data_IF_480446397767
#
_entry.id   IF_480446397767
#
_cell.length_a   1.000
_cell.length_b   1.000
_cell.length_c   1.000
_cell.angle_alpha   90.00
_cell.angle_beta   90.00
_cell.angle_gamma   90.00
#
_symmetry.space_group_name_H-M   'P 1'
#
loop_
_entity.id
_entity.type
_entity.pdbx_description
1 polymer ?
#
# COMPACT_ATOMS: atom_id res chain seq x y z
N UNK A 1 17.61 -15.50 0.44
CA UNK A 1 16.25 -15.43 -0.71
C UNK A 1 15.10 -14.54 -0.53
N UNK A 2 15.76 -13.08 -1.44
CA UNK A 2 14.63 -11.78 -1.12
C UNK A 2 13.31 -11.98 -0.88
N UNK A 3 12.95 -10.74 -0.74
CA UNK A 3 11.46 -10.67 -0.38
C UNK A 3 10.90 -9.95 -0.86
N UNK A 4 9.68 -9.72 -1.65
CA UNK A 4 8.93 -8.41 -2.39
C UNK A 4 7.55 -8.38 -1.63
N UNK A 5 7.59 -7.20 -1.14
CA UNK A 5 5.72 -6.82 -1.03
C UNK A 5 5.78 -6.51 -2.01
N UNK A 6 4.16 -6.59 -2.90
CA UNK A 6 3.64 -5.93 -4.06
C UNK A 6 2.17 -4.96 -3.45
N UNK A 7 2.37 -4.23 -3.25
CA UNK A 7 1.40 -3.12 -2.70
C UNK A 7 0.77 -2.30 -3.72
N UNK A 8 -0.65 -2.12 -3.66
CA UNK A 8 -1.24 -1.43 -4.54
C UNK A 8 -2.37 -0.46 -3.34
N UNK A 9 -1.98 0.50 -3.32
CA UNK A 9 -2.57 1.79 -2.89
C UNK A 9 -3.76 2.74 -3.52
N UNK A 10 -4.55 3.72 -2.78
CA UNK A 10 -5.76 4.35 -3.43
C UNK A 10 -7.19 3.28 -3.08
N UNK A 11 -7.41 2.30 -2.68
CA UNK A 11 -8.39 1.29 -2.00
C UNK A 11 -9.31 2.43 -1.35
N UNK A 12 -10.64 2.58 -1.93
CA UNK A 12 -11.79 3.05 -1.69
C UNK A 12 -11.63 4.83 -2.37
N UNK A 13 -10.59 5.13 -3.07
CA UNK A 13 -10.73 6.45 -3.89
C UNK A 13 -11.78 6.75 -4.93
N UNK A 14 -12.05 5.39 -5.63
CA UNK A 14 -13.42 4.71 -6.54
C UNK A 14 -12.93 3.63 -6.83
N UNK A 15 -14.35 3.28 -6.73
CA UNK A 15 -15.31 2.16 -7.72
C UNK A 15 -14.90 1.74 -8.78
N UNK A 16 -13.95 2.21 -9.51
CA UNK A 16 -13.34 1.75 -10.79
C UNK A 16 -12.09 0.88 -10.57
N UNK A 17 -11.08 2.07 -9.37
CA UNK A 17 -9.65 1.50 -8.96
C UNK A 17 -10.12 0.32 -8.06
N UNK A 18 -10.89 0.08 -7.17
CA UNK A 18 -11.63 -0.64 -6.16
C UNK A 18 -11.11 -1.93 -7.24
N UNK A 19 -12.60 -2.29 -8.44
CA UNK A 19 -12.33 -3.57 -8.79
C UNK A 19 -11.54 -3.79 -9.41
N UNK A 20 -10.72 -3.08 -10.19
CA UNK A 20 -9.08 -3.29 -10.95
C UNK A 20 -8.04 -4.04 -9.87
N UNK A 21 -8.01 -3.28 -8.52
CA UNK A 21 -7.23 -4.30 -7.41
C UNK A 21 -8.01 -5.17 -6.94
N UNK A 22 -9.28 -5.60 -6.77
CA UNK A 22 -9.78 -6.87 -6.34
C UNK A 22 -9.32 -7.78 -7.18
N UNK A 23 -9.60 -7.47 -9.17
CA UNK A 23 -8.62 -8.44 -9.97
C UNK A 23 -7.77 -8.65 -10.03
N UNK A 24 -6.65 -7.45 -9.27
CA UNK A 24 -5.17 -8.13 -9.57
C UNK A 24 -5.28 -9.38 -7.79
N UNK A 25 -5.97 -9.28 -6.86
CA UNK A 25 -6.03 -9.65 -5.81
C UNK A 25 -6.85 -11.46 -6.15
N UNK A 26 -7.18 -11.38 -6.86
CA UNK A 26 -7.90 -12.79 -7.87
C UNK A 26 -7.13 -13.20 -8.35
N UNK A 27 -6.29 -12.70 -8.94
CA UNK A 27 -5.39 -12.94 -9.97
C UNK A 27 -3.86 -13.41 -9.48
N UNK A 28 -3.57 -13.39 -7.63
CA UNK A 28 -2.60 -13.38 -6.94
C UNK A 28 -1.27 -12.53 -7.46
N UNK A 29 -1.44 -11.23 -8.00
CA UNK A 29 -0.96 -10.11 -8.12
C UNK A 29 -0.32 -9.61 -7.06
N UNK A 30 -0.87 -9.15 -5.98
CA UNK A 30 -0.95 -8.37 -4.98
C UNK A 30 -0.43 -9.21 -3.63
N UNK A 31 -0.33 -9.08 -2.84
CA UNK A 31 0.08 -9.32 -1.39
C UNK A 31 -0.04 -8.18 -0.13
N UNK A 32 -0.56 -7.35 -0.52
CA UNK A 32 -0.52 -6.06 0.10
C UNK A 32 -2.34 -4.92 -0.60
N UNK A 33 -2.35 -4.23 0.12
CA UNK A 33 -3.45 -3.60 -0.46
C UNK A 33 -4.05 -2.09 1.16
N UNK A 34 -3.72 -0.76 0.46
CA UNK A 34 -3.97 0.19 1.32
C UNK A 34 -4.92 0.78 1.30
N UNK A 35 -5.81 1.31 2.45
CA UNK A 35 -7.23 1.68 2.33
C UNK A 35 -7.34 2.87 2.28
N UNK A 36 -7.89 3.84 2.06
CA UNK A 36 -8.51 5.09 2.52
C UNK A 36 -9.67 4.91 3.02
N UNK A 37 -9.72 5.60 4.11
CA UNK A 37 -11.27 5.18 5.10
C UNK A 37 -12.69 6.96 4.90
N UNK A 38 -11.59 7.74 4.46
CA UNK A 38 -12.57 8.58 3.88
C UNK A 38 -13.41 8.90 2.53
N UNK A 39 -14.16 9.57 2.22
CA UNK A 39 -15.08 9.96 1.13
C UNK A 39 -15.65 8.75 0.49
N UNK A 40 -15.11 8.56 -0.68
CA UNK A 40 -16.37 7.80 -1.15
C UNK A 40 -16.01 5.74 -0.77
N UNK A 41 -15.03 5.65 -0.30
CA UNK A 41 -15.58 3.89 0.80
C UNK A 41 -16.63 3.98 1.21
N UNK A 42 -17.29 4.92 2.03
CA UNK A 42 -18.53 4.91 2.85
C UNK A 42 -19.78 4.53 2.26
N UNK A 43 -19.51 4.65 0.63
CA UNK A 43 -20.51 4.10 -0.56
C UNK A 43 -20.32 2.88 -0.96
N UNK A 44 -19.31 1.78 -0.61
CA UNK A 44 -18.90 0.68 -1.50
C UNK A 44 -18.76 -0.31 -0.85
N UNK A 45 -19.15 -0.26 0.45
CA UNK A 45 -19.16 -1.48 1.24
C UNK A 45 -19.24 -2.67 0.37
N UNK A 46 -20.16 -3.46 -0.51
CA UNK A 46 -19.62 -4.67 -1.02
C UNK A 46 -18.08 -4.82 -1.72
N UNK A 47 -17.63 -3.86 -1.93
CA UNK A 47 -16.35 -4.13 -2.24
C UNK A 47 -15.14 -4.06 -1.49
N UNK A 48 -15.42 -3.46 -0.26
CA UNK A 48 -14.74 -3.32 1.39
C UNK A 48 -14.95 -5.14 1.43
N UNK A 49 -15.93 -5.50 1.85
CA UNK A 49 -16.31 -7.01 1.82
C UNK A 49 -15.89 -8.17 1.11
N UNK A 50 -15.55 -7.88 0.08
CA UNK A 50 -14.69 -8.51 -1.26
C UNK A 50 -13.72 -8.45 -0.75
N UNK A 51 -13.31 -7.01 -0.73
CA UNK A 51 -11.55 -6.98 -0.24
C UNK A 51 -11.15 -7.98 1.19
N UNK A 52 -12.42 -7.60 1.90
CA UNK A 52 -11.47 -8.85 3.53
C UNK A 52 -11.60 -10.40 3.31
N UNK A 53 -12.73 -10.66 2.17
CA UNK A 53 -13.00 -11.69 2.12
C UNK A 53 -11.92 -12.32 1.13
N UNK A 54 -11.38 -11.65 0.50
CA UNK A 54 -10.12 -12.13 -0.65
C UNK A 54 -8.93 -11.89 0.29
N UNK A 55 -8.56 -11.11 1.23
CA UNK A 55 -7.28 -10.91 1.77
C UNK A 55 -6.98 -12.34 2.86
N UNK A 56 -8.10 -12.20 3.82
CA UNK A 56 -8.62 -13.73 4.32
C UNK A 56 -8.30 -14.63 3.65
N UNK A 57 -8.66 -14.88 2.35
CA UNK A 57 -8.15 -16.25 1.65
C UNK A 57 -6.83 -16.64 1.17
N UNK A 58 -6.05 -15.27 0.61
CA UNK A 58 -5.06 -15.66 0.42
C UNK A 58 -3.74 -14.93 0.62
N UNK A 59 -3.93 -14.57 2.20
CA UNK A 59 -3.33 -14.02 3.42
C UNK A 59 -2.39 -12.38 2.97
N UNK A 60 -3.27 -11.85 2.17
CA UNK A 60 -3.04 -9.79 1.81
C UNK A 60 -3.11 -9.63 3.13
N UNK A 61 -1.82 -8.25 3.02
CA UNK A 61 -2.03 -7.83 4.98
C UNK A 61 -3.14 -6.31 4.08
N UNK A 62 -3.61 -5.78 4.68
CA UNK A 62 -4.55 -4.74 4.89
C UNK A 62 -3.90 -3.26 5.57
N UNK A 63 -3.61 -2.58 4.86
CA UNK A 63 -2.86 -1.04 5.88
C UNK A 63 -3.98 -0.13 5.32
N UNK A 64 -3.87 0.62 6.57
CA UNK A 64 -4.33 2.02 6.69
C UNK A 64 -3.69 3.19 5.57
N UNK A 65 -4.26 3.63 4.51
CA UNK A 65 -4.04 4.80 4.12
C UNK A 65 -4.31 6.25 4.18
N UNK A 66 -3.50 6.78 5.12
CA UNK A 66 -3.49 7.53 6.28
C UNK A 66 -3.53 9.39 4.98
N UNK A 67 -4.86 9.68 5.48
CA UNK A 67 -4.83 11.16 4.41
C UNK A 67 -5.03 12.30 5.60
N UNK A 68 -3.84 12.90 4.78
CA UNK A 68 -3.82 14.40 5.81
C UNK A 68 -3.91 15.83 5.15
N UNK A 69 -4.79 16.65 5.38
CA UNK A 69 -4.59 17.95 5.44
C UNK A 69 -3.42 18.89 5.04
N UNK A 70 -2.52 19.80 4.35
CA UNK A 70 -2.18 20.37 4.24
C UNK A 70 -1.83 21.83 5.73
N UNK A 71 -2.84 21.57 6.33
CA UNK A 71 -3.22 22.38 7.53
C UNK A 71 -3.30 21.86 8.84
N UNK A 72 -3.17 20.17 8.43
CA UNK A 72 -2.59 19.71 9.90
C UNK A 72 -2.01 19.81 10.59
N UNK A 73 -2.57 19.81 12.10
CA UNK A 73 -1.79 20.63 13.19
C UNK A 73 -1.94 19.79 14.54
N UNK A 74 -3.02 18.70 14.34
CA UNK A 74 -3.26 17.27 15.19
C UNK A 74 -2.80 16.16 14.91
N UNK A 75 -1.77 15.67 14.60
CA UNK A 75 -1.37 14.45 13.72
C UNK A 75 -1.80 13.21 14.71
N UNK A 76 -1.49 13.25 15.90
CA UNK A 76 -2.40 12.42 17.02
C UNK A 76 -4.30 11.78 16.74
N UNK A 77 -4.65 12.76 16.78
CA UNK A 77 -5.67 13.09 16.36
C UNK A 77 -6.42 11.95 14.98
N UNK A 78 -5.68 12.79 14.38
CA UNK A 78 -5.60 12.25 12.86
C UNK A 78 -5.36 10.67 12.93
N UNK A 79 -4.63 10.35 13.35
CA UNK A 79 -4.31 9.29 13.48
C UNK A 79 -5.38 8.50 13.93
N UNK A 80 -5.72 8.29 15.14
CA UNK A 80 -6.86 7.92 16.09
C UNK A 80 -8.05 7.70 15.26
N UNK A 81 -8.31 8.85 14.68
CA UNK A 81 -9.35 9.00 13.82
C UNK A 81 -9.77 8.20 12.67
N UNK A 82 -8.40 7.67 12.13
CA UNK A 82 -8.75 7.27 10.55
C UNK A 82 -8.26 5.58 11.19
N UNK A 83 -7.72 5.67 12.01
CA UNK A 83 -7.39 4.32 12.68
C UNK A 83 -8.82 3.62 12.90
N UNK A 84 -9.97 4.56 13.75
CA UNK A 84 -11.20 3.77 14.37
C UNK A 84 -12.12 4.18 13.18
N UNK A 85 -12.13 4.39 12.11
CA UNK A 85 -12.78 4.15 11.05
C UNK A 85 -12.60 3.24 9.93
N UNK A 86 -11.13 2.80 9.78
CA UNK A 86 -10.63 1.80 9.29
C UNK A 86 -11.51 0.74 9.93
N UNK A 87 -11.21 0.39 11.34
CA UNK A 87 -11.81 -0.94 11.87
C UNK A 87 -13.12 -0.77 12.17
N UNK A 88 -14.20 0.37 11.64
CA UNK A 88 -15.53 -0.08 11.55
C UNK A 88 -15.85 -0.24 10.47
N UNK A 89 -15.14 -0.07 9.14
CA UNK A 89 -15.30 0.01 7.59
C UNK A 89 -14.83 -1.89 7.24
N UNK A 90 -13.71 -1.86 8.02
CA UNK A 90 -13.18 -3.06 7.19
C UNK A 90 -13.35 -4.37 8.19
N UNK A 91 -13.38 -3.94 9.50
CA UNK A 91 -13.79 -5.17 10.38
C UNK A 91 -12.77 -5.75 10.94
N UNK A 92 -11.53 -4.98 11.04
CA UNK A 92 -10.20 -5.38 11.43
C UNK A 92 -9.49 -4.14 11.31
N UNK A 93 -8.31 -4.59 12.27
CA UNK A 93 -6.98 -3.64 12.73
C UNK A 93 -6.66 -3.84 11.63
N UNK A 94 -5.78 -2.55 10.58
CA UNK A 94 -4.79 -2.56 9.75
C UNK A 94 -3.18 -2.92 10.24
N UNK A 95 -2.92 -3.85 8.90
CA UNK A 95 -1.44 -4.72 9.23
C UNK A 95 -0.35 -3.89 9.53
N UNK A 96 -0.49 -2.77 8.64
CA UNK A 96 0.44 -1.64 8.38
C UNK A 96 -0.42 0.22 8.05
N UNK A 97 0.76 1.03 8.57
CA UNK A 97 -0.22 2.28 7.82
C UNK A 97 1.04 3.11 6.81
N UNK A 98 0.46 3.59 5.93
CA UNK A 98 1.35 4.47 4.94
C UNK A 98 0.37 5.51 4.91
N UNK A 99 0.83 6.56 3.87
CA UNK A 99 1.08 8.20 4.11
C UNK A 99 0.56 8.40 1.94
N UNK A 100 -0.87 9.01 2.20
CA UNK A 100 -1.31 9.54 0.94
C UNK A 100 -0.45 10.57 0.43
N UNK A 101 -0.21 10.78 -0.59
CA UNK A 101 1.07 11.98 -1.12
C UNK A 101 1.92 11.91 -0.18
N UNK A 102 2.62 10.99 0.04
CA UNK A 102 3.54 11.22 1.79
C UNK A 102 5.09 12.42 1.37
N UNK A 103 4.61 12.61 0.11
CA UNK A 103 6.29 13.75 -0.03
C UNK A 103 5.81 14.94 0.30
N UNK A 104 4.40 15.16 0.24
CA UNK A 104 3.76 16.40 1.31
C UNK A 104 3.76 16.82 3.06
N UNK A 105 4.28 15.47 3.40
CA UNK A 105 4.22 15.43 4.77
C UNK A 105 5.23 14.52 5.65
N UNK A 106 6.24 15.06 5.00
CA UNK A 106 7.98 14.36 5.54
C UNK A 106 7.87 14.74 7.34
N UNK A 107 7.46 15.47 7.26
CA UNK A 107 7.77 16.33 8.85
C UNK A 107 7.05 15.92 10.06
N UNK A 108 5.99 14.88 9.57
CA UNK A 108 5.27 13.83 10.73
C UNK A 108 5.27 12.46 10.70
N UNK A 109 6.63 12.19 9.95
CA UNK A 109 6.63 10.69 9.61
C UNK A 109 7.23 10.17 10.93
N UNK A 110 8.05 10.85 11.67
CA UNK A 110 8.07 10.07 13.19
C UNK A 110 7.23 10.45 14.21
N UNK A 111 6.10 11.02 14.07
CA UNK A 111 5.23 11.13 14.93
C UNK A 111 3.84 9.55 14.44
N UNK A 112 4.01 9.64 13.30
CA UNK A 112 2.97 8.49 12.93
C UNK A 112 3.98 7.01 13.19
N UNK A 113 5.13 7.12 12.87
CA UNK A 113 5.88 5.93 12.94
C UNK A 113 5.67 5.76 15.01
N UNK A 114 5.52 6.62 15.98
CA UNK A 114 5.50 6.57 17.46
C UNK A 114 4.08 6.24 17.64
N UNK A 115 2.73 6.18 16.73
CA UNK A 115 1.77 5.88 17.06
C UNK A 115 1.69 4.48 16.24
N UNK A 116 2.33 3.86 14.96
CA UNK A 116 2.40 2.75 14.30
C UNK A 116 3.09 1.78 15.92
N UNK A 117 4.27 2.18 16.26
CA UNK A 117 4.87 1.38 17.68
C UNK A 117 3.74 0.95 18.78
N UNK A 118 3.10 2.63 18.78
CA UNK A 118 2.05 2.52 20.29
C UNK A 118 0.67 1.11 19.43
N UNK A 119 0.56 1.00 18.13
CA UNK A 119 -0.63 0.40 17.97
C UNK A 119 0.08 -1.30 17.79
N UNK A 120 1.42 -1.35 17.45
CA UNK A 120 2.24 -2.80 17.35
C UNK A 120 1.72 -2.93 15.81
N UNK A 121 2.29 -1.65 15.06
CA UNK A 121 1.91 -2.45 13.26
C UNK A 121 2.95 -1.83 12.76
N UNK A 122 3.47 -2.24 11.40
CA UNK A 122 4.12 -1.63 10.94
C UNK A 122 3.81 -0.80 10.07
N UNK A 123 4.91 0.48 9.70
CA UNK A 123 5.18 1.49 8.97
C UNK A 123 5.78 1.88 7.61
N UNK A 124 5.54 2.13 6.41
CA UNK A 124 5.73 1.81 5.50
C UNK A 124 7.29 2.03 5.47
N UNK A 125 8.16 2.53 4.89
CA UNK A 125 9.41 2.54 4.68
C UNK A 125 9.79 3.98 3.96
N UNK A 126 9.96 5.10 4.68
CA UNK A 126 10.10 6.23 4.78
C UNK A 126 11.83 6.64 5.14
N UNK A 127 12.63 7.10 3.52
CA UNK A 127 14.02 7.52 4.27
C UNK A 127 13.77 8.81 5.48
N UNK A 128 13.16 9.20 5.66
CA UNK A 128 12.68 10.04 6.60
C UNK A 128 12.83 9.79 7.79
N UNK A 129 12.14 8.47 7.87
CA UNK A 129 11.75 7.91 9.53
C UNK A 129 13.25 7.58 10.36
N UNK A 130 13.10 8.21 11.43
CA UNK A 130 14.58 7.82 12.34
C UNK A 130 14.22 6.64 13.37
N UNK A 131 12.82 7.04 13.95
CA UNK A 131 12.60 5.93 14.64
C UNK A 131 12.52 4.03 14.13
N UNK A 132 12.88 3.11 15.13
CA UNK A 132 12.93 2.28 15.06
C UNK A 132 11.44 1.27 15.04
N UNK A 133 11.03 0.80 13.77
CA UNK A 133 10.33 0.27 14.11
C UNK A 133 9.92 -1.25 12.56
N UNK A 134 8.73 -1.75 12.81
CA UNK A 134 8.69 -2.96 11.71
C UNK A 134 8.32 -2.53 10.56
N UNK A 135 9.06 -2.83 9.79
CA UNK A 135 9.11 -2.19 8.15
C UNK A 135 9.91 -2.84 7.23
N UNK A 136 9.61 -2.72 5.84
CA UNK A 136 10.71 -2.94 5.21
C UNK A 136 11.70 -2.15 5.09
N UNK A 137 12.70 -3.15 4.82
CA UNK A 137 14.31 -2.87 4.52
C UNK A 137 14.28 -1.53 3.60
N UNK A 138 13.14 -1.63 2.65
CA UNK A 138 13.43 -0.54 1.22
C UNK A 138 12.15 -0.23 0.45
N UNK A 139 11.63 1.06 0.06
CA UNK A 139 10.10 0.82 -0.78
C UNK A 139 10.60 1.81 -1.59
N UNK A 140 9.87 1.11 -2.79
CA UNK A 140 10.30 1.99 -4.32
C UNK A 140 8.85 2.19 -5.03
N UNK A 141 8.76 3.78 -5.29
CA UNK A 141 7.63 3.60 -6.26
C UNK A 141 7.49 3.49 -7.60
N UNK A 142 7.15 2.18 -7.85
CA UNK A 142 6.45 1.32 -9.39
C UNK A 142 5.87 2.26 -10.28
N UNK A 143 4.83 3.13 -9.83
CA UNK A 143 4.23 3.82 -10.69
C UNK A 143 4.91 4.86 -11.20
N UNK A 144 5.64 5.64 -10.79
CA UNK A 144 7.24 6.82 -11.48
C UNK A 144 7.80 5.99 -12.16
N UNK A 145 8.26 4.73 -12.26
CA UNK A 145 9.26 3.79 -12.86
C UNK A 145 9.38 3.56 -13.99
N UNK A 146 10.70 3.65 -14.62
CA UNK A 146 10.80 2.82 -15.80
C UNK A 146 10.74 1.22 -15.27
N UNK A 147 10.26 0.29 -16.61
CA UNK A 147 10.87 -1.31 -16.32
C UNK A 147 12.44 -1.57 -15.76
N UNK A 148 13.21 -0.89 -16.39
CA UNK A 148 14.59 -1.21 -16.39
C UNK A 148 14.66 -1.00 -14.52
N UNK A 149 14.32 -0.14 -14.39
CA UNK A 149 14.93 0.77 -12.67
C UNK A 149 13.97 -0.53 -12.16
N UNK A 150 12.84 -1.18 -12.38
CA UNK A 150 12.01 -2.11 -11.26
C UNK A 150 13.39 -3.16 -11.25
N UNK A 151 13.71 -3.75 -12.33
CA UNK A 151 14.22 -5.21 -12.51
C UNK A 151 15.71 -4.43 -11.82
N UNK A 152 16.40 -3.48 -12.27
CA UNK A 152 17.83 -2.96 -11.08
C UNK A 152 17.39 -3.58 -9.54
N UNK A 153 16.16 -2.97 -9.47
CA UNK A 153 15.92 -2.90 -8.07
C UNK A 153 15.65 -4.01 -7.52
N UNK A 154 15.12 -5.16 -8.11
CA UNK A 154 14.99 -6.43 -7.68
C UNK A 154 15.60 -7.42 -8.20
N UNK A 155 16.94 -6.99 -9.28
CA UNK A 155 18.39 -7.94 -9.01
C UNK A 155 19.40 -7.78 -7.98
N UNK A 156 19.13 -6.59 -7.60
CA UNK A 156 19.80 -5.96 -6.15
C UNK A 156 19.51 -6.33 -5.15
N UNK A 157 18.20 -7.10 -5.07
CA UNK A 157 17.73 -7.65 -3.46
C UNK A 157 18.14 -8.37 -3.00
N UNK A 158 18.87 -8.00 -1.57
CA UNK A 158 20.10 -9.35 -0.92
C UNK A 158 18.96 -10.31 -0.53
N UNK A 159 19.94 -11.48 -0.10
CA UNK A 159 19.08 -12.66 0.87
C UNK A 159 18.57 -11.57 2.02
N UNK A 160 17.41 -12.37 2.20
CA UNK A 160 16.24 -11.95 3.60
C UNK A 160 15.99 -10.29 3.56
N UNK A 161 16.68 -9.53 2.75
CA UNK A 161 16.13 -8.07 2.61
C UNK A 161 14.28 -8.19 1.90
N UNK A 162 13.75 -6.98 2.52
CA UNK A 162 12.03 -6.68 1.64
C UNK A 162 12.17 -5.80 1.54
N UNK A 163 11.90 -5.71 0.12
CA UNK A 163 11.42 -4.65 -0.73
C UNK A 163 9.91 -4.56 -1.17
N UNK A 164 9.23 -3.29 -0.70
CA UNK A 164 8.29 -3.15 -0.84
C UNK A 164 8.06 -2.27 -2.41
N UNK A 165 7.29 -3.14 -3.14
CA UNK A 165 6.89 -2.18 -4.69
C UNK A 165 5.15 -1.59 -4.57
N UNK A 166 5.50 -0.30 -4.82
CA UNK A 166 3.99 0.10 -4.62
C UNK A 166 3.47 0.80 -5.83
N UNK A 167 2.28 0.13 -6.42
CA UNK A 167 1.68 0.58 -7.35
C UNK A 167 0.25 1.30 -6.84
N UNK A 168 -0.18 2.02 -8.23
CA UNK A 168 -1.49 3.26 -8.08
C UNK A 168 -2.37 1.52 -9.24
N UNK A 169 -2.86 0.99 -9.07
CA UNK A 169 -3.92 0.07 -9.64
C UNK A 169 -5.12 0.67 -10.29
N UNK A 170 -5.78 0.83 -11.33
CA UNK A 170 -6.72 1.44 -11.82
C UNK A 170 -6.62 1.39 -13.63
N UNK A 171 -8.05 1.85 -14.09
CA UNK A 171 -7.94 2.31 -15.45
C UNK A 171 -8.79 3.92 -14.98
N UNK A 172 -8.26 4.48 -15.98
CA UNK A 172 -8.59 5.57 -16.28
C UNK A 172 -10.84 6.36 -15.68
N UNK A 173 -10.41 6.94 -14.64
CA UNK A 173 -11.97 6.85 -14.16
C UNK A 173 -12.09 8.95 -14.51
N UNK A 174 -13.35 9.35 -15.27
CA UNK A 174 -13.59 10.61 -15.50
C UNK A 174 -13.97 11.51 -14.03
N UNK A 175 -13.96 11.23 -13.20
CA UNK A 175 -15.08 11.06 -12.02
C UNK A 175 -13.95 11.56 -11.04
N UNK A 176 -13.02 11.38 -11.09
CA UNK A 176 -11.72 11.64 -10.18
C UNK A 176 -10.34 12.10 -10.47
N UNK A 177 -10.16 13.04 -9.79
CA UNK A 177 -9.29 13.97 -9.85
C UNK A 177 -8.06 13.43 -9.18
N UNK A 178 -7.67 12.43 -10.26
CA UNK A 178 -6.37 12.35 -9.63
C UNK A 178 -5.00 12.66 -10.19
N UNK A 179 -4.03 12.71 -10.36
CA UNK A 179 -2.88 13.01 -11.03
C UNK A 179 -2.28 11.84 -11.22
N UNK A 180 -2.51 10.78 -11.55
CA UNK A 180 -1.92 9.45 -11.50
C UNK A 180 -3.55 8.52 -12.41
N UNK A 181 -4.48 9.63 -12.75
CA UNK A 181 -5.39 8.80 -13.46
C UNK A 181 -5.44 8.48 -14.71
N UNK A 182 -3.85 9.04 -15.66
CA UNK A 182 -4.78 8.22 -16.92
C UNK A 182 -3.58 6.94 -16.70
N UNK A 183 -2.36 7.13 -15.52
CA UNK A 183 -1.49 6.17 -15.81
C UNK A 183 -1.95 4.77 -14.82
N UNK A 184 -2.53 4.77 -14.44
CA UNK A 184 -2.93 3.72 -13.88
C UNK A 184 -3.07 2.46 -14.09
N UNK A 185 -3.39 2.51 -15.80
CA UNK A 185 -3.57 0.56 -16.49
C UNK A 185 -1.97 0.65 -16.83
N UNK A 186 -1.02 1.77 -16.72
CA UNK A 186 0.32 0.79 -17.06
C UNK A 186 0.99 0.28 -15.88
N UNK A 187 -0.10 0.41 -14.77
CA UNK A 187 0.70 -0.48 -13.45
C UNK A 187 0.41 -1.41 -13.52
N UNK A 188 -0.74 -1.54 -13.78
CA UNK A 188 -1.24 -3.59 -13.82
C UNK A 188 -0.20 -3.76 -14.86
N UNK A 189 0.04 -3.62 -16.01
CA UNK A 189 0.73 -4.43 -17.04
C UNK A 189 2.45 -4.21 -16.03
N UNK A 190 3.02 -3.35 -15.67
CA UNK A 190 4.32 -3.00 -14.70
C UNK A 190 4.01 -4.76 -13.83
N UNK A 191 2.85 -4.47 -13.25
CA UNK A 191 2.82 -6.04 -12.24
C UNK A 191 3.14 -6.88 -12.62
N UNK A 192 2.16 -7.24 -13.60
CA UNK A 192 2.30 -8.93 -14.69
C UNK A 192 3.53 -8.50 -14.98
N UNK A 193 4.42 -7.69 -15.44
CA UNK A 193 5.76 -8.12 -15.91
C UNK A 193 6.78 -7.95 -14.57
N UNK A 194 6.88 -7.56 -13.44
CA UNK A 194 7.65 -7.54 -11.97
C UNK A 194 7.47 -9.11 -11.79
N UNK A 195 5.95 -9.73 -11.85
CA UNK A 195 5.99 -11.23 -11.37
C UNK A 195 6.63 -11.90 -12.15
N UNK A 196 6.61 -11.62 -13.44
CA UNK A 196 7.72 -12.05 -14.20
C UNK A 196 9.11 -12.66 -13.88
N UNK A 197 9.65 -11.24 -13.58
CA UNK A 197 11.30 -10.73 -13.07
C UNK A 197 11.47 -11.68 -11.50
N UNK A 198 10.47 -11.78 -10.36
CA UNK A 198 10.44 -12.03 -9.08
C UNK A 198 10.77 -13.88 -9.38
N UNK A 199 9.57 -14.24 -10.64
CA UNK A 199 9.85 -15.71 -10.37
C UNK A 199 11.49 -16.53 -11.27
N UNK A 200 11.41 -15.37 -12.24
CA UNK A 200 12.92 -15.60 -12.84
C UNK A 200 14.43 -15.25 -11.93
N UNK A 201 14.05 -14.65 -10.47
CA UNK A 201 14.72 -14.51 -10.00
C UNK A 201 14.91 -15.02 -8.66
N UNK A 202 13.78 -16.07 -9.01
CA UNK A 202 13.26 -17.11 -7.49
C UNK A 202 13.19 -16.08 -6.41
N UNK A 203 12.86 -15.03 -6.20
CA UNK A 203 12.44 -13.90 -5.09
C UNK A 203 11.25 -14.61 -4.13
N UNK A 204 10.73 -14.40 -3.18
CA UNK A 204 9.64 -14.93 -2.27
C UNK A 204 8.22 -13.33 -2.28
N UNK A 205 6.93 -13.54 -3.26
CA UNK A 205 6.17 -12.52 -2.62
C UNK A 205 6.02 -13.14 -1.30
N UNK A 206 5.77 -11.83 -0.33
CA UNK A 206 5.43 -11.42 0.64
C UNK A 206 4.23 -10.71 1.20
N UNK A 207 3.60 -11.22 2.63
CA UNK A 207 3.13 -9.68 3.03
C UNK A 207 3.34 -9.02 4.38
N UNK A 208 3.26 -8.08 4.93
CA UNK A 208 3.57 -7.21 5.91
C UNK A 208 3.38 -8.47 7.31
N UNK A 209 2.33 -9.46 7.07
CA UNK A 209 2.22 -10.23 7.87
C UNK A 209 3.68 -11.34 8.34
N UNK A 210 4.52 -10.95 7.52
CA UNK A 210 5.69 -11.82 7.37
C UNK A 210 7.10 -10.33 7.82
N UNK A 211 6.98 -9.64 8.00
CA UNK A 211 8.13 -8.42 9.00
C UNK A 211 8.11 -9.11 9.89
N UNK A 212 9.73 -8.78 10.68
CA UNK A 212 9.93 -9.58 11.42
C UNK A 212 10.03 -8.14 12.67
#
# INVERSE_FOLDING_TARGET
>A
MGNVILTSDDFGLSKIYNREILTAIESDLLSSVSVMVNGHILKQQNQVDNLVALAEEKNISLGLHLEISTNENDIENLCVNQWDKFVAIVGVEPDYIDIHKDHLFTKHYNDIAGFCIEKNVAFRKYKETTVALKAPDDMFMASSSSLTNLETKLRALRPDDTLELVFHIGVYDENVKSSLNKERAEDRIKLEWVHGVINELGLKVVSYHQLK
#
